data_IF_692951013901
#
_entry.id   IF_692951013901
#
_cell.length_a   1.000
_cell.length_b   1.000
_cell.length_c   1.000
_cell.angle_alpha   90.00
_cell.angle_beta   90.00
_cell.angle_gamma   90.00
#
_symmetry.space_group_name_H-M   'P 1'
#
loop_
_entity.id
_entity.type
_entity.pdbx_description
1 polymer ?
#
# COMPACT_ATOMS: atom_id res chain seq x y z
N UNK A 1 -16.31 10.77 16.97
CA UNK A 1 -16.85 10.00 17.14
C UNK A 1 -15.36 9.38 17.41
N UNK A 2 -15.08 8.12 18.01
CA UNK A 2 -13.86 7.22 17.89
C UNK A 2 -14.06 6.08 17.11
N UNK A 3 -13.32 6.01 16.39
CA UNK A 3 -13.64 4.70 15.12
C UNK A 3 -12.98 3.40 15.58
N UNK A 4 -13.53 2.46 16.26
CA UNK A 4 -13.25 1.43 16.77
C UNK A 4 -12.66 0.62 15.65
N UNK A 5 -11.63 -0.03 15.74
CA UNK A 5 -10.63 -0.78 14.98
C UNK A 5 -10.26 -1.81 14.75
N UNK A 6 -10.71 -3.00 14.28
CA UNK A 6 -10.27 -4.33 14.81
C UNK A 6 -8.57 -4.69 13.50
N UNK A 7 -7.58 -5.22 13.96
CA UNK A 7 -6.32 -5.56 13.74
C UNK A 7 -6.22 -7.05 13.69
N UNK A 8 -5.77 -7.45 12.01
CA UNK A 8 -5.88 -8.93 11.92
C UNK A 8 -3.97 -9.17 11.43
N UNK A 9 -3.49 -10.09 11.72
CA UNK A 9 -2.30 -10.78 12.10
C UNK A 9 -1.40 -9.63 12.83
N UNK A 10 -1.92 -9.26 13.86
CA UNK A 10 -1.19 -8.38 14.68
C UNK A 10 0.17 -8.44 15.22
N UNK A 11 0.41 -9.60 15.53
CA UNK A 11 2.12 -9.89 15.85
C UNK A 11 2.93 -9.93 14.22
N UNK A 12 2.01 -9.89 13.31
CA UNK A 12 3.16 -9.20 11.97
C UNK A 12 3.94 -8.44 12.19
N UNK A 13 4.89 -8.10 11.07
CA UNK A 13 5.85 -6.85 10.57
C UNK A 13 5.03 -5.83 11.10
N UNK A 14 4.05 -5.42 10.00
CA UNK A 14 2.64 -4.67 9.24
C UNK A 14 2.16 -4.53 10.77
N UNK A 15 1.10 -5.66 11.46
CA UNK A 15 0.03 -5.64 12.34
C UNK A 15 1.00 -4.76 14.07
N UNK A 16 1.94 -4.69 14.03
CA UNK A 16 2.86 -4.19 15.11
C UNK A 16 2.52 -2.83 14.51
N UNK A 17 2.90 -2.29 13.60
CA UNK A 17 2.76 -0.67 13.17
C UNK A 17 1.90 -0.08 13.08
N UNK A 18 0.65 -0.92 12.60
CA UNK A 18 -1.03 -0.74 12.84
C UNK A 18 -1.45 -0.41 14.38
N UNK A 19 -0.75 -1.67 15.27
CA UNK A 19 -1.45 -1.41 16.64
C UNK A 19 -0.46 -0.23 17.24
N UNK A 20 0.17 0.28 16.83
CA UNK A 20 1.25 1.27 17.27
C UNK A 20 1.01 2.70 17.15
N UNK A 21 0.52 2.20 15.70
CA UNK A 21 -0.34 3.98 15.16
C UNK A 21 -1.96 4.08 15.13
N UNK A 22 -2.83 2.98 15.48
CA UNK A 22 -4.10 3.34 15.59
C UNK A 22 -4.01 3.72 17.56
N UNK A 23 -3.17 2.88 18.41
CA UNK A 23 -2.89 3.33 20.00
C UNK A 23 -2.15 4.76 19.72
N UNK A 24 -1.55 5.31 18.92
CA UNK A 24 -1.38 6.83 18.88
C UNK A 24 -2.40 7.81 18.89
N UNK A 25 -3.37 7.74 17.68
CA UNK A 25 -4.29 8.57 17.68
C UNK A 25 -5.56 8.78 18.36
N UNK A 26 -6.14 10.31 18.69
CA UNK A 26 -7.08 10.35 19.90
C UNK A 26 -8.24 9.81 19.23
N UNK A 27 -8.55 9.89 17.81
CA UNK A 27 -9.94 9.52 17.20
C UNK A 27 -10.06 7.88 16.86
N UNK A 28 -9.25 7.12 17.39
CA UNK A 28 -9.30 4.98 17.06
C UNK A 28 -8.79 4.75 18.33
N UNK A 29 -9.65 3.35 18.48
CA UNK A 29 -9.44 2.59 19.54
C UNK A 29 -9.14 1.31 18.64
N UNK A 30 -7.86 0.38 19.24
CA UNK A 30 -7.97 -0.86 19.23
C UNK A 30 -8.93 -1.67 19.76
N UNK A 31 -10.16 -2.14 19.17
CA UNK A 31 -11.03 -2.97 19.75
C UNK A 31 -11.13 -4.11 20.08
N UNK A 32 -10.17 -4.77 19.39
CA UNK A 32 -9.69 -6.14 19.33
C UNK A 32 -8.14 -6.39 18.13
N UNK A 33 -7.94 -7.30 18.49
CA UNK A 33 -6.39 -7.40 17.72
C UNK A 33 -6.29 -9.25 17.52
N UNK A 34 -6.28 -9.54 16.33
CA UNK A 34 -6.29 -11.16 16.85
C UNK A 34 -4.63 -11.52 15.23
N UNK A 35 -4.03 -13.30 15.86
CA UNK A 35 -3.36 -13.38 15.25
C UNK A 35 -3.27 -14.93 15.29
N UNK A 36 -2.66 -15.53 13.98
CA UNK A 36 -2.71 -17.25 13.93
C UNK A 36 -2.35 -18.02 14.90
N UNK A 37 -1.24 -17.42 15.59
CA UNK A 37 -0.08 -18.15 16.43
C UNK A 37 -0.73 -17.31 17.78
N UNK A 38 -1.54 -18.09 18.66
CA UNK A 38 -1.34 -17.92 20.21
C UNK A 38 -0.23 -16.97 20.67
N UNK A 39 -0.34 -15.96 21.87
CA UNK A 39 0.74 -15.51 22.03
C UNK A 39 0.64 -15.21 23.73
N UNK A 40 1.33 -15.37 24.57
CA UNK A 40 1.17 -15.34 25.95
C UNK A 40 0.95 -14.22 26.38
N UNK A 41 1.54 -12.91 25.57
CA UNK A 41 2.27 -11.39 25.72
C UNK A 41 1.69 -10.82 24.95
N UNK A 42 1.15 -9.36 25.20
CA UNK A 42 0.71 -8.37 24.34
C UNK A 42 1.57 -7.49 23.72
N UNK A 43 1.00 -7.48 22.60
CA UNK A 43 1.25 -7.06 21.25
C UNK A 43 1.36 -4.99 21.11
N UNK A 44 2.24 -4.91 21.35
CA UNK A 44 2.33 -2.77 21.48
C UNK A 44 1.51 -2.57 22.65
N UNK A 45 1.48 -3.72 23.94
CA UNK A 45 0.74 -3.51 24.91
C UNK A 45 -1.43 -3.77 25.43
N UNK A 46 -1.14 -4.61 23.62
CA UNK A 46 -2.88 -4.72 23.47
C UNK A 46 -2.81 -6.30 23.46
N UNK A 47 -3.93 -6.81 23.68
CA UNK A 47 -3.96 -8.27 23.98
C UNK A 47 -4.85 -8.83 22.97
N UNK A 48 -3.75 -9.95 22.73
CA UNK A 48 -4.15 -10.88 21.08
C UNK A 48 -5.02 -12.21 21.25
N UNK A 49 -6.23 -11.86 20.69
CA UNK A 49 -7.24 -13.17 20.84
C UNK A 49 -6.42 -14.02 19.58
N UNK A 50 -7.02 -15.22 19.61
CA UNK A 50 -6.90 -16.09 18.72
C UNK A 50 -7.59 -16.02 17.40
N UNK A 51 -6.85 -15.82 16.05
CA UNK A 51 -7.95 -15.75 14.47
C UNK A 51 -9.19 -16.35 14.70
N UNK A 52 -9.18 -17.82 14.92
CA UNK A 52 -10.50 -18.33 15.03
C UNK A 52 -11.55 -17.92 15.91
N UNK A 53 -11.47 -16.67 17.23
CA UNK A 53 -12.52 -15.85 17.37
C UNK A 53 -13.09 -14.53 16.74
N UNK A 54 -12.05 -14.39 15.42
CA UNK A 54 -12.62 -13.26 14.69
C UNK A 54 -13.60 -13.00 14.45
N UNK A 55 -14.90 -14.50 13.92
CA UNK A 55 -16.45 -13.95 13.84
C UNK A 55 -17.01 -13.15 14.80
N UNK A 56 -16.84 -13.97 16.37
CA UNK A 56 -17.26 -13.13 17.09
C UNK A 56 -17.60 -12.03 17.85
N UNK A 57 -16.00 -11.27 17.18
CA UNK A 57 -15.29 -10.09 17.89
C UNK A 57 -15.89 -8.72 16.75
N UNK A 58 -15.72 -9.30 15.31
CA UNK A 58 -15.94 -8.29 14.15
C UNK A 58 -17.11 -7.58 14.34
N UNK A 59 -18.46 -8.18 14.47
CA UNK A 59 -19.64 -7.09 14.81
C UNK A 59 -19.34 -6.03 15.82
N UNK A 60 -18.32 -5.96 16.75
CA UNK A 60 -18.11 -5.10 17.78
C UNK A 60 -16.94 -3.65 17.24
N UNK A 61 -17.11 -3.85 16.08
CA UNK A 61 -15.91 -2.46 15.26
C UNK A 61 -16.33 -1.79 14.33
N UNK A 62 -16.26 -0.74 13.76
CA UNK A 62 -16.73 -0.10 12.76
C UNK A 62 -15.76 -0.24 11.35
N UNK A 63 -14.54 -0.53 11.56
CA UNK A 63 -13.60 -1.39 10.67
C UNK A 63 -12.22 -1.85 10.82
N UNK A 64 -11.66 -2.94 9.97
CA UNK A 64 -10.71 -3.89 9.96
C UNK A 64 -9.91 -3.35 9.54
N UNK A 65 -8.26 -3.58 9.49
CA UNK A 65 -7.60 -3.26 9.07
C UNK A 65 -6.51 -4.46 9.10
N UNK A 66 -6.19 -5.50 7.74
CA UNK A 66 -5.52 -6.43 7.38
C UNK A 66 -4.36 -6.52 6.53
N UNK A 67 -3.37 -7.20 7.35
CA UNK A 67 -2.16 -7.07 6.84
C UNK A 67 -1.54 -8.69 6.69
N UNK A 68 -2.13 -9.68 6.61
CA UNK A 68 -2.03 -11.03 6.77
C UNK A 68 -1.51 -11.36 5.45
N UNK A 69 -2.50 -12.29 4.28
CA UNK A 69 -2.05 -12.53 3.32
C UNK A 69 -3.66 -13.14 2.36
N UNK A 70 -3.41 -13.22 0.87
CA UNK A 70 -4.40 -13.57 0.39
C UNK A 70 -5.60 -14.41 0.93
N UNK A 71 -5.62 -15.38 1.19
CA UNK A 71 -6.52 -16.75 1.80
C UNK A 71 -6.82 -16.21 3.04
N UNK A 72 -6.46 -15.97 4.03
CA UNK A 72 -7.02 -15.08 4.98
C UNK A 72 -7.63 -13.82 5.10
N UNK A 73 -7.30 -12.79 4.07
CA UNK A 73 -7.71 -11.53 3.58
C UNK A 73 -8.92 -12.02 3.37
N UNK A 74 -8.99 -12.88 2.79
CA UNK A 74 -10.45 -12.92 1.79
C UNK A 74 -11.43 -13.33 2.71
N UNK A 75 -10.89 -14.15 3.92
CA UNK A 75 -11.73 -15.09 4.95
C UNK A 75 -11.89 -13.76 5.75
N UNK A 76 -11.45 -12.95 5.61
CA UNK A 76 -11.38 -12.05 6.73
C UNK A 76 -12.57 -10.45 6.62
N UNK A 77 -12.44 -10.46 4.87
CA UNK A 77 -13.33 -9.77 4.36
C UNK A 77 -15.00 -9.72 3.79
N UNK A 78 -14.96 -11.78 3.68
CA UNK A 78 -16.02 -12.36 3.80
C UNK A 78 -16.97 -12.08 5.00
N UNK A 79 -16.26 -12.10 6.08
CA UNK A 79 -16.40 -12.28 7.34
C UNK A 79 -16.95 -10.76 8.09
N UNK A 80 -16.11 -9.99 7.30
CA UNK A 80 -16.88 -8.38 7.96
C UNK A 80 -17.75 -7.95 6.34
N UNK A 81 -18.27 -8.70 5.55
CA UNK A 81 -19.61 -8.40 4.64
C UNK A 81 -20.51 -9.20 5.41
N UNK A 82 -20.36 -10.39 6.15
CA UNK A 82 -21.88 -10.28 6.97
C UNK A 82 -22.10 -9.74 8.29
N UNK A 83 -20.98 -9.01 8.73
CA UNK A 83 -21.21 -8.42 9.81
C UNK A 83 -21.76 -7.02 9.76
N UNK A 84 -21.39 -6.37 8.15
CA UNK A 84 -21.32 -4.71 7.76
C UNK A 84 -20.46 -4.01 8.07
N UNK A 85 -19.22 -4.60 8.51
CA UNK A 85 -18.08 -3.47 9.08
C UNK A 85 -17.05 -3.62 8.01
N UNK A 86 -16.69 -2.58 7.47
CA UNK A 86 -15.15 -2.04 6.93
C UNK A 86 -14.39 -2.78 6.26
N UNK A 87 -13.90 -2.99 5.41
CA UNK A 87 -12.43 -3.41 5.65
C UNK A 87 -11.41 -2.84 4.59
N UNK A 88 -10.17 -2.59 5.08
CA UNK A 88 -9.12 -2.20 4.40
C UNK A 88 -8.33 -2.95 4.83
N UNK A 89 -7.64 -3.20 3.18
CA UNK A 89 -6.47 -4.27 3.31
C UNK A 89 -5.21 -3.95 2.56
N UNK A 90 -4.11 -3.97 3.22
CA UNK A 90 -2.93 -3.60 2.45
C UNK A 90 -1.94 -5.14 2.02
N UNK A 91 -2.74 -6.11 2.08
CA UNK A 91 -2.23 -7.65 1.64
C UNK A 91 -1.89 -7.55 0.06
N UNK A 92 -1.14 -8.32 -0.25
CA UNK A 92 -0.30 -8.09 -1.33
C UNK A 92 -0.55 -9.54 -2.15
N UNK A 93 -0.61 -9.75 -3.53
CA UNK A 93 0.01 -11.10 -3.81
C UNK A 93 -1.17 -11.73 -4.29
N UNK A 94 -2.90 -11.06 -4.01
CA UNK A 94 -4.03 -11.76 -5.05
C UNK A 94 -3.67 -12.00 -6.10
N UNK A 95 -4.54 -13.45 -6.28
CA UNK A 95 -4.69 -13.92 -7.86
C UNK A 95 -5.91 -13.28 -8.16
N UNK A 96 -6.09 -13.45 -9.00
CA UNK A 96 -7.44 -12.78 -10.34
C UNK A 96 -8.85 -13.22 -9.74
N UNK A 97 -9.00 -14.46 -8.97
CA UNK A 97 -10.44 -15.14 -8.27
C UNK A 97 -10.46 -14.74 -6.99
N UNK A 98 -8.89 -14.17 -6.49
CA UNK A 98 -9.15 -13.63 -4.59
C UNK A 98 -9.63 -11.94 -5.24
N UNK A 99 -9.22 -10.89 -6.25
CA UNK A 99 -9.22 -9.65 -6.33
C UNK A 99 -11.00 -9.77 -6.85
N UNK A 100 -11.86 -10.95 -7.44
CA UNK A 100 -13.06 -11.30 -7.51
C UNK A 100 -13.66 -11.31 -6.32
N UNK A 101 -13.43 -12.62 -5.17
CA UNK A 101 -13.83 -12.22 -4.07
C UNK A 101 -14.00 -11.08 -3.08
N UNK A 102 -12.81 -10.10 -3.58
CA UNK A 102 -13.03 -8.90 -2.26
C UNK A 102 -13.81 -8.20 -3.20
N UNK A 103 -13.78 -7.74 -4.61
CA UNK A 103 -14.77 -6.88 -5.43
C UNK A 103 -16.56 -7.74 -5.23
N UNK A 104 -16.69 -9.11 -4.57
CA UNK A 104 -17.89 -9.58 -4.23
C UNK A 104 -18.21 -8.83 -2.75
N UNK A 105 -17.26 -8.89 -1.72
CA UNK A 105 -17.44 -7.88 -0.22
C UNK A 105 -17.92 -7.00 -0.65
N UNK A 106 -17.27 -6.09 -1.23
CA UNK A 106 -17.08 -4.54 -1.46
C UNK A 106 -18.86 -4.71 -2.01
N UNK A 107 -19.78 -4.87 -2.63
CA UNK A 107 -21.27 -4.81 -3.21
C UNK A 107 -21.69 -4.54 -1.62
N UNK A 108 -21.33 -5.61 -0.41
CA UNK A 108 -22.33 -5.24 0.76
C UNK A 108 -21.58 -4.18 1.84
N UNK A 109 -20.15 -4.05 1.51
CA UNK A 109 -19.91 -3.59 2.59
C UNK A 109 -18.17 -2.13 1.55
N UNK A 110 -17.91 -1.11 2.15
CA UNK A 110 -17.19 -0.39 1.82
C UNK A 110 -15.90 -1.50 1.81
N UNK A 111 -14.90 -1.75 1.32
CA UNK A 111 -13.67 -2.11 1.17
C UNK A 111 -12.70 -1.24 0.27
N UNK A 112 -11.59 -0.89 0.91
CA UNK A 112 -10.24 -0.29 0.24
C UNK A 112 -8.78 -1.23 0.24
N UNK A 113 -8.54 -1.75 -0.29
CA UNK A 113 -7.32 -2.45 -1.14
C UNK A 113 -6.58 -1.30 -2.01
N UNK A 114 -4.95 -1.36 -1.11
CA UNK A 114 -4.26 -0.70 -1.25
C UNK A 114 -2.99 -1.53 -1.55
N UNK A 115 -2.09 -1.57 -2.32
CA UNK A 115 -0.81 -2.30 -1.79
C UNK A 115 0.35 -1.71 -1.53
N UNK A 116 0.47 -0.19 -1.15
CA UNK A 116 0.65 0.78 -0.37
C UNK A 116 -0.08 2.05 -0.40
N UNK A 117 0.48 1.91 1.12
CA UNK A 117 -0.73 3.29 2.01
C UNK A 117 0.04 4.67 2.63
N UNK A 118 1.50 4.54 1.74
CA UNK A 118 2.50 5.78 2.12
C UNK A 118 1.65 7.03 0.98
N UNK A 119 1.37 7.88 1.90
CA UNK A 119 0.43 9.19 1.24
C UNK A 119 1.75 10.13 0.52
N UNK A 120 2.85 10.16 0.79
CA UNK A 120 4.16 10.54 -0.19
C UNK A 120 4.40 9.81 -1.52
N UNK A 121 3.77 8.05 -1.27
CA UNK A 121 3.86 7.59 -2.82
C UNK A 121 2.82 7.77 -3.59
N UNK A 122 1.50 8.22 -3.39
CA UNK A 122 0.31 8.38 -3.54
C UNK A 122 -0.17 10.22 -4.00
N UNK A 123 1.10 11.22 -3.37
CA UNK A 123 1.77 12.62 -3.75
C UNK A 123 2.49 12.10 -5.22
N UNK A 124 3.66 11.41 -4.82
CA UNK A 124 4.77 11.02 -6.13
C UNK A 124 4.24 10.55 -7.21
N UNK A 125 2.94 9.99 -7.17
CA UNK A 125 2.40 9.14 -8.20
C UNK A 125 1.52 10.79 -9.57
N UNK A 126 0.55 11.84 -8.64
CA UNK A 126 0.40 12.28 -9.22
C UNK A 126 1.07 13.66 -9.47
N UNK A 127 2.46 13.88 -9.02
CA UNK A 127 3.14 14.77 -9.44
C UNK A 127 4.04 14.10 -10.67
N UNK A 128 4.11 13.04 -10.35
CA UNK A 128 4.86 12.01 -11.89
C UNK A 128 4.09 12.20 -13.21
N UNK A 129 2.82 12.27 -13.17
CA UNK A 129 1.89 12.76 -14.40
C UNK A 129 1.70 13.87 -14.62
N UNK A 130 1.73 15.33 -13.93
CA UNK A 130 2.28 16.63 -14.08
C UNK A 130 3.31 16.63 -14.65
N UNK A 131 4.24 16.29 -14.12
CA UNK A 131 5.65 15.93 -14.52
C UNK A 131 6.29 15.88 -16.40
N UNK A 132 5.76 14.89 -16.48
CA UNK A 132 5.71 13.79 -17.97
C UNK A 132 4.84 14.75 -18.91
N UNK A 133 3.92 15.52 -18.64
CA UNK A 133 2.62 15.91 -19.37
C UNK A 133 3.42 17.40 -19.58
N UNK A 134 4.20 17.57 -18.80
CA UNK A 134 4.67 19.22 -18.38
C UNK A 134 5.95 19.21 -19.17
N UNK A 135 6.65 17.85 -19.20
CA UNK A 135 7.94 18.12 -19.72
C UNK A 135 8.24 17.07 -21.15
N UNK A 136 7.17 17.15 -22.31
CA UNK A 136 7.13 16.09 -23.23
C UNK A 136 8.29 15.89 -24.24
N UNK A 137 8.90 14.92 -24.23
CA UNK A 137 10.20 14.37 -24.67
C UNK A 137 11.41 14.94 -23.70
N UNK A 138 11.12 14.97 -22.42
CA UNK A 138 12.30 14.72 -21.70
C UNK A 138 12.59 13.29 -21.62
N UNK A 139 13.90 12.54 -21.38
CA UNK A 139 14.14 11.28 -21.10
C UNK A 139 13.79 10.93 -20.11
N UNK A 140 13.33 10.02 -19.56
CA UNK A 140 12.74 9.49 -18.32
C UNK A 140 13.33 7.84 -17.59
N UNK A 141 14.49 7.90 -16.32
CA UNK A 141 14.47 7.54 -15.72
C UNK A 141 14.14 7.10 -14.57
N UNK A 142 13.65 5.66 -13.88
CA UNK A 142 13.28 5.85 -12.50
C UNK A 142 14.45 4.58 -12.08
N UNK A 143 14.98 5.03 -10.51
CA UNK A 143 15.83 4.29 -9.57
C UNK A 143 14.85 4.03 -8.73
N UNK A 144 15.01 3.15 -8.38
CA UNK A 144 14.20 2.21 -7.40
C UNK A 144 15.29 1.62 -6.01
N UNK A 145 15.38 1.65 -4.87
CA UNK A 145 16.25 1.14 -3.95
C UNK A 145 15.47 0.68 -2.89
N UNK A 146 15.62 -0.86 -2.59
CA UNK A 146 15.18 -2.17 -1.41
C UNK A 146 16.44 -2.34 -0.51
N UNK A 147 15.89 -3.21 0.54
CA UNK A 147 16.37 -3.91 1.44
C UNK A 147 17.09 -5.51 0.35
N UNK A 148 17.98 -5.95 0.66
CA UNK A 148 18.94 -6.98 0.31
C UNK A 148 18.00 -8.22 0.05
N UNK A 149 16.80 -8.60 0.64
CA UNK A 149 15.81 -9.99 0.28
C UNK A 149 14.80 -9.41 -0.02
N UNK A 150 14.60 -8.04 -0.46
CA UNK A 150 13.32 -7.84 -1.38
C UNK A 150 13.61 -8.92 -2.99
N UNK A 151 12.51 -9.63 -2.95
CA UNK A 151 12.59 -10.46 -3.85
C UNK A 151 11.87 -9.90 -5.82
N UNK A 152 11.19 -9.04 -5.77
CA UNK A 152 10.53 -8.97 -6.80
C UNK A 152 11.35 -7.64 -7.33
N UNK A 153 11.87 -7.45 -8.70
CA UNK A 153 12.13 -6.35 -9.10
C UNK A 153 11.82 -6.17 -10.89
N UNK A 154 11.28 -4.88 -10.64
CA UNK A 154 10.80 -3.70 -10.40
C UNK A 154 10.46 -4.12 -8.82
N UNK A 155 9.82 -3.02 -7.89
CA UNK A 155 8.88 -3.55 -6.66
C UNK A 155 7.28 -2.91 -7.33
N UNK A 156 6.42 -3.14 -6.43
CA UNK A 156 5.21 -2.55 -6.79
C UNK A 156 5.07 -1.64 -7.18
N UNK A 157 5.53 -0.58 -6.26
CA UNK A 157 5.40 0.77 -6.47
C UNK A 157 5.90 1.37 -8.05
N UNK A 158 7.32 0.87 -7.33
CA UNK A 158 8.07 1.06 -9.03
C UNK A 158 7.35 0.87 -10.22
N UNK A 159 6.53 -0.22 -10.28
CA UNK A 159 5.49 -0.31 -11.19
C UNK A 159 4.14 0.44 -11.39
N UNK A 160 3.93 0.57 -10.62
CA UNK A 160 2.57 1.79 -10.74
C UNK A 160 3.43 3.01 -11.01
N UNK A 161 4.92 3.01 -11.03
CA UNK A 161 5.24 4.82 -11.00
C UNK A 161 5.47 4.88 -12.87
N UNK A 162 6.10 3.48 -13.42
CA UNK A 162 5.83 3.05 -14.46
C UNK A 162 5.06 3.37 -15.54
N UNK A 163 3.81 2.31 -14.87
CA UNK A 163 2.61 2.54 -15.46
C UNK A 163 1.70 4.35 -15.58
N UNK A 164 2.08 5.12 -14.44
CA UNK A 164 1.54 6.32 -14.48
C UNK A 164 2.14 6.99 -15.35
N UNK A 165 3.85 6.92 -15.82
CA UNK A 165 4.44 7.40 -16.65
C UNK A 165 4.17 7.02 -18.10
N UNK A 166 3.96 5.92 -18.27
CA UNK A 166 3.19 5.13 -19.66
C UNK A 166 2.17 5.90 -19.85
N UNK A 167 1.26 6.06 -19.03
CA UNK A 167 -0.42 6.50 -19.58
C UNK A 167 -0.18 8.20 -19.75
N UNK A 168 0.74 8.79 -19.34
CA UNK A 168 0.93 10.29 -19.28
C UNK A 168 1.99 10.71 -20.68
N UNK A 169 3.38 10.02 -21.20
CA UNK A 169 3.59 10.22 -21.99
C UNK A 169 3.61 9.24 -23.41
N UNK A 170 4.30 9.36 -24.26
CA UNK A 170 4.41 8.47 -24.89
C UNK A 170 5.56 7.98 -25.37
N UNK A 171 6.16 6.60 -24.80
CA UNK A 171 7.01 5.68 -24.42
C UNK A 171 6.89 4.02 -25.39
N UNK A 172 7.94 3.63 -25.69
CA UNK A 172 7.93 2.44 -26.84
C UNK A 172 8.32 1.57 -25.92
N UNK A 173 8.62 1.58 -24.52
CA UNK A 173 9.17 0.45 -23.59
C UNK A 173 10.09 0.79 -23.19
N UNK A 174 10.45 0.07 -21.62
CA UNK A 174 11.30 0.08 -20.27
C UNK A 174 12.76 -0.69 -20.88
N UNK A 175 13.47 -0.04 -20.31
CA UNK A 175 14.93 -0.53 -20.98
C UNK A 175 15.48 -1.02 -18.90
N UNK A 176 15.67 -2.23 -18.71
CA UNK A 176 16.25 -2.56 -17.34
C UNK A 176 17.85 -2.38 -17.42
N UNK A 177 18.40 -1.48 -17.00
CA UNK A 177 19.70 -1.57 -16.48
C UNK A 177 20.22 -1.16 -18.20
N UNK A 178 21.56 -0.94 -17.74
CA UNK A 178 22.52 -0.86 -18.95
C UNK A 178 24.26 -1.27 -18.44
N UNK A 179 24.59 -1.92 -19.66
CA UNK A 179 25.80 -2.68 -19.69
C UNK A 179 26.67 -2.32 -21.28
N UNK A 180 27.71 -2.21 -21.05
CA UNK A 180 28.63 -1.74 -22.22
C UNK A 180 28.00 -0.91 -23.16
N UNK A 181 28.14 -1.11 -24.32
CA UNK A 181 27.99 -0.26 -25.84
C UNK A 181 26.38 -0.43 -25.40
N UNK A 182 25.28 0.80 -25.01
CA UNK A 182 24.08 0.18 -24.63
C UNK A 182 23.53 2.28 -25.27
N UNK A 183 23.38 2.51 -26.51
CA UNK A 183 23.06 4.07 -26.41
C UNK A 183 21.38 4.15 -25.86
N UNK A 184 21.25 5.35 -25.75
CA UNK A 184 19.87 5.24 -25.28
C UNK A 184 18.59 5.15 -26.33
N UNK A 185 17.88 5.07 -26.42
CA UNK A 185 16.85 5.14 -27.44
C UNK A 185 15.89 6.78 -26.55
N UNK A 186 15.39 7.20 -28.04
CA UNK A 186 14.51 8.64 -27.60
C UNK A 186 13.63 8.59 -26.72
N UNK A 187 12.56 7.09 -26.92
CA UNK A 187 11.44 7.28 -26.55
C UNK A 187 11.48 5.55 -25.24
N UNK A 188 12.85 5.45 -24.77
CA UNK A 188 12.32 4.07 -23.88
C UNK A 188 12.50 5.22 -22.21
N UNK A 189 12.23 4.71 -21.37
CA UNK A 189 12.11 4.76 -19.78
C UNK A 189 12.84 4.05 -19.12
N UNK A 190 14.51 4.02 -19.24
CA UNK A 190 14.91 3.61 -18.23
C UNK A 190 14.88 2.83 -17.13
N UNK A 191 15.09 2.05 -16.09
CA UNK A 191 14.71 1.33 -15.42
C UNK A 191 15.64 0.66 -14.12
N UNK A 192 16.32 1.04 -12.96
CA UNK A 192 17.36 0.95 -12.67
C UNK A 192 16.92 0.23 -11.37
N UNK A 193 17.23 -0.81 -10.76
CA UNK A 193 17.12 -1.56 -8.81
C UNK A 193 17.84 -1.32 -8.37
N UNK A 194 18.31 -1.00 -7.22
CA UNK A 194 19.22 -1.53 -6.12
C UNK A 194 18.93 -2.42 -4.95
N UNK A 195 19.33 -3.61 -4.73
CA UNK A 195 19.27 -4.08 -3.60
C UNK A 195 20.33 -3.95 -2.46
N UNK A 196 20.26 -3.08 -1.22
CA UNK A 196 21.22 -2.92 -0.40
C UNK A 196 20.63 -2.84 1.25
N UNK A 197 21.67 -3.68 2.17
CA UNK A 197 21.49 -3.55 3.30
C UNK A 197 20.15 -3.09 3.88
N UNK A 198 19.47 -2.64 4.87
CA UNK A 198 18.20 -2.26 5.19
C UNK A 198 16.96 -1.78 4.68
N UNK A 199 17.39 -1.28 3.63
CA UNK A 199 16.83 0.06 2.70
C UNK A 199 15.15 -0.27 2.69
N UNK A 200 14.88 0.90 3.61
CA UNK A 200 12.97 0.67 3.67
C UNK A 200 12.25 0.72 2.31
N UNK A 201 12.11 1.69 1.65
CA UNK A 201 11.71 1.76 -0.09
C UNK A 201 12.21 3.25 -0.40
N UNK A 202 12.94 3.60 -1.30
CA UNK A 202 13.68 4.54 -1.63
C UNK A 202 12.92 4.68 -3.71
N UNK A 203 12.44 5.67 -4.16
CA UNK A 203 12.05 5.62 -5.79
C UNK A 203 12.46 6.93 -6.12
N UNK A 204 13.19 7.04 -7.07
CA UNK A 204 13.37 8.49 -8.14
C UNK A 204 13.06 8.62 -9.00
N UNK A 205 12.45 9.20 -9.76
CA UNK A 205 12.45 9.63 -11.10
C UNK A 205 12.84 10.98 -11.29
N UNK A 206 13.62 10.88 -12.68
CA UNK A 206 14.46 12.00 -13.28
C UNK A 206 14.36 12.02 -14.48
N UNK A 207 13.40 13.62 -14.80
CA UNK A 207 13.21 14.05 -16.42
C UNK A 207 14.24 15.22 -16.73
N UNK A 208 14.65 14.52 -17.91
CA UNK A 208 15.96 15.24 -18.21
C UNK A 208 16.01 15.54 -19.83
N UNK A 209 16.60 17.18 -19.91
CA UNK A 209 16.79 17.20 -21.48
C UNK A 209 18.31 18.04 -21.53
N UNK A 210 18.63 18.53 -22.39
CA UNK A 210 20.07 19.06 -22.62
C UNK A 210 20.10 20.04 -22.10
N UNK A 211 19.53 20.91 -21.10
CA UNK A 211 19.37 21.90 -20.57
C UNK A 211 18.80 21.94 -19.44
N UNK A 212 17.81 20.85 -18.23
CA UNK A 212 17.50 20.89 -17.16
C UNK A 212 17.37 19.78 -16.94
N UNK A 213 17.20 19.26 -15.36
CA UNK A 213 16.80 18.13 -15.09
C UNK A 213 15.33 18.08 -13.73
N UNK A 214 14.79 17.55 -13.90
CA UNK A 214 13.76 17.16 -12.53
C UNK A 214 13.61 16.18 -11.89
N UNK A 215 13.95 15.89 -10.60
CA UNK A 215 14.20 14.81 -9.62
C UNK A 215 13.29 14.75 -8.75
N UNK A 216 12.23 14.05 -8.90
CA UNK A 216 11.05 13.60 -8.05
C UNK A 216 11.33 12.11 -7.12
N UNK A 217 11.56 12.29 -6.10
CA UNK A 217 11.99 11.48 -5.15
C UNK A 217 11.04 11.10 -3.95
N UNK A 218 10.65 9.79 -3.23
CA UNK A 218 10.25 9.29 -2.21
C UNK A 218 11.03 8.43 -1.47
N UNK A 219 11.25 8.59 0.18
CA UNK A 219 11.79 7.97 1.01
C UNK A 219 11.13 7.39 2.26
N UNK A 220 10.77 5.76 2.30
CA UNK A 220 10.34 5.83 3.17
C UNK A 220 11.27 5.42 4.47
N UNK A 221 11.47 6.05 5.77
CA UNK A 221 12.22 6.33 6.69
C UNK A 221 12.11 4.86 7.56
N UNK A 222 10.74 4.20 7.93
CA UNK A 222 9.98 3.23 8.43
C UNK A 222 8.86 2.67 7.96
N UNK A 223 8.42 1.18 8.14
CA UNK A 223 6.72 0.88 8.25
C UNK A 223 5.83 1.70 9.07
N UNK A 224 5.93 2.41 9.93
CA UNK A 224 4.89 3.55 9.96
C UNK A 224 4.32 4.40 9.34
N UNK A 225 4.86 4.43 7.93
CA UNK A 225 4.64 5.37 7.12
C UNK A 225 3.40 4.70 6.43
N UNK A 226 3.19 3.36 6.51
CA UNK A 226 2.24 2.47 5.47
C UNK A 226 1.29 2.01 6.86
N UNK A 227 1.51 2.08 8.20
CA UNK A 227 0.47 1.69 9.27
C UNK A 227 0.03 2.65 9.66
N UNK A 228 0.44 4.13 9.44
CA UNK A 228 -0.16 5.64 9.64
C UNK A 228 -1.33 6.09 8.13
N UNK A 229 -1.10 5.18 7.12
CA UNK A 229 -1.86 5.84 5.87
C UNK A 229 -2.64 4.87 5.97
N UNK A 230 -2.26 3.52 6.47
CA UNK A 230 -3.50 2.20 6.76
C UNK A 230 -5.23 2.91 8.05
N UNK A 231 -4.06 3.98 8.57
CA UNK A 231 -5.29 4.30 9.74
C UNK A 231 -6.02 5.49 9.10
N UNK A 232 -5.13 5.96 8.43
CA UNK A 232 -6.02 7.22 7.98
C UNK A 232 -7.27 6.91 7.03
N UNK A 233 -6.96 5.72 6.14
CA UNK A 233 -7.90 4.64 5.38
C UNK A 233 -9.08 4.17 5.84
N UNK A 234 -8.71 3.70 7.60
CA UNK A 234 -9.91 3.47 8.40
C UNK A 234 -10.67 4.64 8.76
N UNK A 235 -10.02 5.71 9.38
CA UNK A 235 -10.94 6.61 9.71
C UNK A 235 -11.98 7.03 8.82
N UNK A 236 -11.48 6.87 7.30
CA UNK A 236 -11.86 7.72 6.00
C UNK A 236 -13.14 6.80 5.50
N UNK A 237 -12.92 5.55 6.10
CA UNK A 237 -13.82 3.99 5.40
C UNK A 237 -14.97 4.16 6.07
N UNK A 238 -14.67 4.32 7.12
CA UNK A 238 -15.56 3.89 8.15
C UNK A 238 -16.95 4.96 8.35
N UNK A 239 -18.15 3.89 8.37
CA UNK A 239 -19.23 4.65 8.00
C UNK A 239 -19.57 5.58 6.30
N UNK A 240 -18.51 4.59 5.27
CA UNK A 240 -18.67 5.25 3.95
C UNK A 240 -19.98 3.87 3.67
N UNK A 241 -20.36 4.10 2.12
CA UNK A 241 -21.17 3.02 1.78
C UNK A 241 -20.44 1.81 1.13
N UNK A 242 -21.34 0.96 0.87
CA UNK A 242 -20.59 0.18 -0.03
C UNK A 242 -20.07 0.13 -1.33
N UNK A 243 -18.88 -0.61 -1.44
CA UNK A 243 -18.26 0.31 -2.73
C UNK A 243 -16.61 -0.40 -2.43
N UNK A 244 -15.82 -0.24 -3.76
CA UNK A 244 -14.73 -0.83 -3.51
C UNK A 244 -13.69 0.57 -3.75
N UNK A 245 -12.33 0.87 -3.01
CA UNK A 245 -12.03 2.19 -2.81
C UNK A 245 -10.52 1.77 -3.14
N UNK A 246 -9.56 2.90 -3.09
CA UNK A 246 -8.40 2.58 -3.38
C UNK A 246 -7.64 3.70 -2.50
N UNK A 247 -6.30 4.09 -2.03
CA UNK A 247 -6.02 4.68 -1.22
C UNK A 247 -5.94 6.17 -1.65
N UNK A 248 -5.86 6.55 -2.73
CA UNK A 248 -6.04 7.38 -3.96
C UNK A 248 -7.29 8.63 -3.54
N UNK A 249 -8.12 7.77 -3.34
CA UNK A 249 -9.36 8.06 -2.58
C UNK A 249 -9.72 8.77 -1.39
N UNK A 250 -8.62 8.68 -0.47
CA UNK A 250 -8.45 9.00 0.78
C UNK A 250 -7.25 10.53 0.92
N UNK A 251 -6.72 10.51 -0.29
CA UNK A 251 -5.87 11.34 -0.61
C UNK A 251 -6.29 12.78 -1.16
N UNK A 252 -7.44 12.74 -2.01
CA UNK A 252 -7.84 13.24 -3.34
C UNK A 252 -8.97 13.97 -2.85
N UNK A 253 -8.99 14.13 -0.97
CA UNK A 253 -10.43 15.19 -0.19
C UNK A 253 -10.19 16.71 -0.58
#
# INVERSE_FOLDING_TARGET
>A
MTVRVGVTGAAGRMGREVLSAVTGRENCEVAFATNRSELDEPVEGVEIDPAAEFDALVSGVDVVIDFTGPESAIEYADACAKAGVAFVTGTTGFAEDDLESLQAASEEIPVLHAPNFSRGVQVLLNLVSEAVEGLPGSDVELVETHHNRKRDAPSGTANRLLDEIEAHGEFSGRTHGREGEQPREDDEIGVHVLRAGGIRGEHEIVLADDHEELRLTHRAEDRGVFASGAVDAAEWIAGRKSGWYDFADVIDQ
#
